data_IF_919486701522
#
_entry.id   IF_919486701522
#
_cell.length_a   1.000
_cell.length_b   1.000
_cell.length_c   1.000
_cell.angle_alpha   90.00
_cell.angle_beta   90.00
_cell.angle_gamma   90.00
#
_symmetry.space_group_name_H-M   'P 1'
#
loop_
_entity.id
_entity.type
_entity.pdbx_description
1 polymer ?
#
# COMPACT_ATOMS: atom_id res chain seq x y z
N UNK A 1 20.35 32.14 49.23
CA UNK A 1 19.12 33.40 49.43
C UNK A 1 20.20 34.58 48.89
N UNK A 2 19.29 35.20 48.11
CA UNK A 2 19.29 36.61 47.46
C UNK A 2 20.68 37.14 46.36
N UNK A 3 19.77 38.04 46.20
CA UNK A 3 20.83 39.06 44.81
C UNK A 3 21.00 38.03 43.31
N UNK A 4 21.20 38.93 42.18
CA UNK A 4 20.34 40.27 41.83
C UNK A 4 19.66 40.48 40.35
N UNK A 5 19.33 41.18 40.48
CA UNK A 5 18.43 41.49 39.28
C UNK A 5 19.32 42.38 38.01
N UNK A 6 19.76 41.89 36.69
CA UNK A 6 20.55 43.17 36.09
C UNK A 6 19.30 43.08 34.72
N UNK A 7 18.45 44.69 34.06
CA UNK A 7 17.87 44.66 33.05
C UNK A 7 18.91 45.00 32.13
N UNK A 8 18.79 44.46 30.78
CA UNK A 8 19.50 45.47 29.43
C UNK A 8 18.01 45.60 28.70
N UNK A 9 17.40 46.81 28.30
CA UNK A 9 16.68 47.16 27.71
C UNK A 9 17.91 47.41 25.82
N UNK A 10 16.67 46.79 25.04
CA UNK A 10 18.00 47.40 23.46
C UNK A 10 16.41 47.31 22.83
N UNK A 11 16.20 48.30 22.33
CA UNK A 11 14.99 48.63 21.55
C UNK A 11 15.83 48.94 20.26
N UNK A 12 15.59 47.83 19.01
CA UNK A 12 15.52 48.60 17.74
C UNK A 12 14.13 48.20 16.65
N UNK A 13 13.76 49.99 16.62
CA UNK A 13 12.75 50.64 15.39
C UNK A 13 13.36 49.97 14.57
N UNK A 14 12.57 49.59 13.62
CA UNK A 14 13.05 49.54 11.71
C UNK A 14 11.71 48.66 10.80
N UNK A 15 11.32 49.22 10.17
CA UNK A 15 10.30 49.41 9.15
C UNK A 15 9.42 48.73 9.18
N UNK A 16 8.14 49.73 9.42
CA UNK A 16 6.70 49.03 8.26
C UNK A 16 7.07 48.91 6.91
N UNK A 17 6.86 47.49 6.29
CA UNK A 17 6.24 47.57 5.43
C UNK A 17 4.73 47.60 5.16
N UNK A 18 4.42 48.29 4.50
CA UNK A 18 2.98 48.18 3.92
C UNK A 18 2.53 46.99 3.32
N UNK A 19 1.83 46.37 3.52
CA UNK A 19 1.62 44.85 3.23
C UNK A 19 0.31 45.41 1.63
N UNK A 20 0.69 45.22 0.91
CA UNK A 20 -0.20 44.71 -0.31
C UNK A 20 -0.97 43.31 -0.31
N UNK A 21 -1.90 42.58 0.04
CA UNK A 21 -2.43 41.63 0.39
C UNK A 21 -2.48 41.14 -0.93
N UNK A 22 -1.74 40.83 -1.81
CA UNK A 22 -2.06 40.36 -2.87
C UNK A 22 -2.78 39.05 -2.68
N UNK A 23 -3.90 38.89 -2.78
CA UNK A 23 -4.61 37.49 -2.62
C UNK A 23 -3.77 35.85 -3.85
N UNK A 24 -2.53 35.57 -2.93
CA UNK A 24 -1.68 34.54 -2.90
C UNK A 24 -2.63 34.01 -2.15
N UNK A 25 -3.61 32.42 -3.30
CA UNK A 25 -3.76 31.38 -2.04
C UNK A 25 -2.47 30.68 -1.94
N UNK A 26 -2.80 30.80 -0.29
CA UNK A 26 -2.12 30.01 0.27
C UNK A 26 -1.83 28.92 -0.23
N UNK A 27 -1.01 27.94 -0.56
CA UNK A 27 -0.55 26.70 -1.27
C UNK A 27 -1.29 25.99 -0.04
N UNK A 28 -2.67 25.24 -0.43
CA UNK A 28 -3.45 24.12 0.51
C UNK A 28 -2.43 23.10 0.60
N UNK A 29 -2.19 23.27 2.56
CA UNK A 29 -1.74 22.10 2.64
C UNK A 29 -1.91 20.86 1.86
N UNK A 30 -0.72 20.10 1.99
CA UNK A 30 -1.20 18.61 0.71
C UNK A 30 -2.02 17.53 1.80
N UNK A 31 -2.98 17.19 1.78
CA UNK A 31 -3.82 16.29 2.66
C UNK A 31 -2.39 15.83 3.39
N UNK A 32 -2.97 14.99 4.69
CA UNK A 32 -1.26 14.52 5.54
C UNK A 32 -1.89 12.91 4.90
N UNK A 33 -0.94 12.77 4.39
CA UNK A 33 -0.80 11.47 3.21
C UNK A 33 -0.65 10.14 5.29
N UNK A 34 -1.84 9.83 4.91
CA UNK A 34 -2.14 8.82 6.03
C UNK A 34 -3.56 9.00 6.79
N UNK A 35 -4.37 7.82 6.93
CA UNK A 35 -5.25 8.22 7.49
C UNK A 35 -6.81 8.13 7.33
N UNK A 36 -6.69 8.53 5.91
CA UNK A 36 -8.11 8.01 4.82
C UNK A 36 -8.49 7.01 5.24
N UNK A 37 -9.92 7.04 5.58
CA UNK A 37 -10.75 5.70 5.52
C UNK A 37 -10.34 4.64 4.18
N UNK A 38 -10.81 3.29 4.35
CA UNK A 38 -11.27 2.58 3.04
C UNK A 38 -12.07 2.66 2.38
N UNK A 39 -11.85 2.77 1.09
CA UNK A 39 -13.02 3.00 0.39
C UNK A 39 -13.06 1.76 -0.80
N UNK A 40 -14.32 1.22 -0.73
CA UNK A 40 -13.89 0.16 -1.65
C UNK A 40 -13.98 0.37 -3.32
N UNK A 41 -14.72 1.68 -3.83
CA UNK A 41 -14.76 1.88 -4.90
C UNK A 41 -13.22 2.46 -5.63
N UNK A 42 -12.72 3.20 -4.70
CA UNK A 42 -11.24 3.62 -4.55
C UNK A 42 -10.30 2.47 -4.73
N UNK A 43 -10.78 1.45 -4.23
CA UNK A 43 -9.82 0.42 -3.73
C UNK A 43 -10.40 -0.58 -5.08
N UNK A 44 -11.14 -0.77 -5.41
CA UNK A 44 -11.32 -1.75 -7.01
C UNK A 44 -11.00 -1.01 -7.86
N UNK A 45 -11.32 0.37 -8.03
CA UNK A 45 -10.72 1.36 -9.05
C UNK A 45 -9.16 1.34 -9.76
N UNK A 46 -8.53 1.27 -8.15
CA UNK A 46 -7.29 1.67 -8.68
C UNK A 46 -6.47 0.45 -8.79
N UNK A 47 -6.68 -0.52 -9.27
CA UNK A 47 -6.14 -1.73 -10.10
C UNK A 47 -6.95 -2.72 -10.82
N UNK A 48 -7.87 -2.11 -11.53
CA UNK A 48 -8.64 -2.08 -12.94
C UNK A 48 -7.04 -2.52 -13.87
N UNK A 49 -6.98 -3.06 -14.10
CA UNK A 49 -6.07 -3.75 -15.08
C UNK A 49 -6.92 -4.16 -16.27
N UNK A 50 -6.99 -3.76 -17.70
CA UNK A 50 -7.95 -4.10 -18.69
C UNK A 50 -8.08 -5.74 -18.95
N UNK A 51 -8.38 -6.33 -20.23
CA UNK A 51 -8.40 -7.81 -20.14
C UNK A 51 -6.99 -8.35 -19.81
N UNK A 52 -6.77 -8.90 -18.65
CA UNK A 52 -5.71 -9.64 -18.30
C UNK A 52 -5.81 -11.24 -18.60
N UNK A 53 -5.15 -11.60 -19.38
CA UNK A 53 -4.99 -12.88 -19.67
C UNK A 53 -4.07 -13.96 -18.19
N UNK A 54 -5.30 -14.61 -17.69
CA UNK A 54 -4.47 -15.38 -16.68
C UNK A 54 -5.07 -16.71 -16.40
N UNK A 55 -4.45 -17.87 -16.04
CA UNK A 55 -5.44 -19.02 -15.73
C UNK A 55 -5.58 -18.85 -13.93
N UNK A 56 -7.06 -18.30 -14.02
CA UNK A 56 -7.84 -18.82 -13.13
C UNK A 56 -7.91 -19.77 -11.75
N UNK A 57 -7.45 -19.83 -10.78
CA UNK A 57 -7.38 -21.04 -9.40
C UNK A 57 -8.65 -21.14 -9.52
N UNK A 58 -8.82 -22.38 -9.38
CA UNK A 58 -10.68 -23.19 -8.92
C UNK A 58 -10.67 -22.52 -7.60
N UNK A 59 -9.98 -22.54 -6.68
CA UNK A 59 -10.38 -22.33 -5.57
C UNK A 59 -9.27 -21.80 -4.17
N UNK A 60 -9.39 -21.31 -3.27
CA UNK A 60 -8.70 -20.41 -2.67
C UNK A 60 -7.51 -21.80 -1.73
N UNK A 61 -7.91 -23.34 -1.95
CA UNK A 61 -6.71 -24.18 -1.66
C UNK A 61 -5.76 -24.65 -2.79
N UNK A 62 -6.61 -24.47 -4.22
CA UNK A 62 -5.59 -24.80 -5.18
C UNK A 62 -4.57 -23.56 -5.26
N UNK A 63 -5.15 -21.97 -4.98
CA UNK A 63 -4.30 -20.99 -5.15
C UNK A 63 -3.44 -21.35 -3.47
N UNK A 64 -3.93 -21.24 -2.54
CA UNK A 64 -2.60 -21.71 -1.43
C UNK A 64 -1.64 -23.21 -1.93
N UNK A 65 -1.99 -23.78 -2.64
CA UNK A 65 -1.05 -24.93 -2.39
C UNK A 65 -0.04 -24.66 -3.80
N UNK A 66 -0.46 -23.46 -4.28
CA UNK A 66 0.77 -23.08 -5.33
C UNK A 66 1.35 -21.64 -4.96
N UNK A 67 0.98 -21.49 -3.65
CA UNK A 67 1.73 -19.94 -2.51
C UNK A 67 3.05 -21.46 -1.99
N UNK A 68 4.41 -20.31 -1.89
CA UNK A 68 4.98 -20.50 -0.63
C UNK A 68 4.23 -20.43 1.08
N UNK A 69 3.40 -18.75 0.94
CA UNK A 69 2.91 -18.63 1.98
C UNK A 69 1.60 -18.30 1.72
N UNK A 70 0.74 -18.13 2.68
CA UNK A 70 -1.14 -16.99 2.53
C UNK A 70 -0.68 -16.48 4.48
N UNK A 71 -0.20 -14.80 4.07
CA UNK A 71 -0.56 -14.22 4.95
C UNK A 71 -2.18 -13.43 5.38
N UNK A 72 -2.18 -12.87 6.50
CA UNK A 72 -3.24 -12.07 6.88
C UNK A 72 -2.24 -11.25 7.31
N UNK A 73 -2.84 -9.78 6.97
CA UNK A 73 -1.53 -8.76 7.39
C UNK A 73 -2.72 -7.49 7.43
N UNK A 74 -2.29 -6.09 8.30
CA UNK A 74 -2.41 -5.02 8.04
C UNK A 74 -1.51 -4.19 7.36
N UNK A 75 -2.05 -3.46 6.28
CA UNK A 75 -1.37 -2.42 5.40
C UNK A 75 -0.43 -1.38 6.24
N UNK A 76 0.57 -1.35 6.21
CA UNK A 76 1.45 0.20 6.94
C UNK A 76 1.57 1.32 6.03
N UNK A 77 2.08 0.85 4.53
CA UNK A 77 2.26 1.81 3.59
C UNK A 77 2.60 1.03 2.24
N UNK A 78 2.28 1.97 1.13
CA UNK A 78 2.49 1.91 0.02
C UNK A 78 3.91 2.88 -0.61
N UNK A 79 4.32 2.02 -1.01
CA UNK A 79 5.16 3.02 -1.70
C UNK A 79 5.79 2.57 -3.34
N UNK A 80 7.08 3.69 -4.33
CA UNK A 80 7.40 3.09 -5.62
C UNK A 80 8.17 1.70 -5.39
N UNK A 81 8.24 0.72 -6.09
CA UNK A 81 9.19 -0.36 -6.65
C UNK A 81 10.28 0.05 -7.45
N UNK A 82 10.42 0.84 -8.23
CA UNK A 82 11.24 0.78 -9.10
C UNK A 82 10.98 2.69 -9.26
N UNK A 83 12.17 3.53 -9.30
CA UNK A 83 12.24 4.21 -10.71
C UNK A 83 12.97 4.17 -11.65
N UNK A 84 12.26 4.47 -12.89
CA UNK A 84 12.86 3.77 -14.22
C UNK A 84 14.33 4.13 -14.37
N UNK A 85 14.88 3.53 -15.00
CA UNK A 85 16.59 3.91 -15.57
C UNK A 85 16.17 4.88 -16.18
N UNK A 86 16.96 5.84 -16.46
CA UNK A 86 17.00 7.16 -17.13
C UNK A 86 16.77 6.59 -18.62
N UNK A 87 15.40 6.54 -19.48
CA UNK A 87 15.52 6.31 -20.83
C UNK A 87 14.79 5.07 -21.33
N UNK A 88 14.18 4.52 -19.99
CA UNK A 88 12.56 3.50 -19.45
C UNK A 88 11.69 3.87 -19.86
N UNK A 89 10.67 3.37 -20.47
CA UNK A 89 9.61 4.22 -20.97
C UNK A 89 8.48 3.22 -19.77
N UNK A 90 8.07 4.19 -19.62
CA UNK A 90 6.66 4.37 -18.99
C UNK A 90 6.02 3.34 -19.50
N UNK A 91 5.31 2.72 -18.58
CA UNK A 91 4.14 2.06 -19.12
C UNK A 91 4.12 0.28 -19.93
N UNK A 92 5.83 -0.26 -19.79
CA UNK A 92 6.05 -1.55 -20.03
C UNK A 92 6.08 -2.33 -18.81
N UNK A 93 5.21 -3.35 -17.93
CA UNK A 93 5.56 -4.81 -17.60
C UNK A 93 5.86 -4.88 -15.67
N UNK A 94 6.29 -3.24 -15.83
CA UNK A 94 7.28 -2.90 -14.28
C UNK A 94 6.74 -2.12 -13.43
N UNK A 95 5.47 -1.72 -13.46
CA UNK A 95 4.68 -0.46 -12.88
C UNK A 95 4.13 -1.36 -11.59
N UNK A 96 5.15 -1.28 -10.73
CA UNK A 96 4.80 -2.03 -9.58
C UNK A 96 4.47 -0.80 -8.66
N UNK A 97 4.02 -1.28 -7.23
CA UNK A 97 4.30 -0.62 -6.09
C UNK A 97 4.65 -1.53 -5.20
N UNK A 98 5.31 -1.21 -3.94
CA UNK A 98 5.44 -2.14 -3.02
C UNK A 98 4.43 -1.98 -1.90
N UNK A 99 3.53 -2.53 -1.25
CA UNK A 99 2.89 -2.68 -0.29
C UNK A 99 3.75 -3.24 0.87
N UNK A 100 4.02 -2.44 1.86
CA UNK A 100 4.91 -3.04 3.52
C UNK A 100 3.49 -3.44 3.98
N UNK A 101 3.57 -4.68 4.57
CA UNK A 101 2.43 -5.11 5.43
C UNK A 101 2.65 -5.84 6.53
N UNK A 102 2.53 -5.75 7.73
CA UNK A 102 2.67 -6.17 8.94
C UNK A 102 2.07 -7.42 9.04
N UNK A 103 2.41 -8.36 9.10
CA UNK A 103 1.81 -9.91 9.52
C UNK A 103 1.18 -9.73 10.32
N UNK A 104 0.08 -10.32 10.84
CA UNK A 104 -1.10 -10.46 11.92
C UNK A 104 -0.87 -12.40 12.05
N UNK A 105 -1.19 -12.88 11.15
CA UNK A 105 -1.25 -14.36 11.18
C UNK A 105 -0.59 -14.57 9.48
N UNK A 106 0.15 -16.38 9.86
CA UNK A 106 0.35 -16.72 8.53
C UNK A 106 -0.52 -17.89 8.83
N UNK A 107 -1.43 -18.13 7.69
CA UNK A 107 -2.79 -18.79 7.69
C UNK A 107 -2.47 -19.97 6.64
N UNK A 108 -1.00 -20.45 6.30
CA UNK A 108 -0.89 -21.29 5.30
C UNK A 108 0.99 -21.31 4.96
N UNK A 109 1.87 -21.89 4.96
CA UNK A 109 3.25 -21.96 4.60
C UNK A 109 4.25 -21.79 5.00
N UNK A 110 4.90 -21.23 5.07
CA UNK A 110 5.95 -20.55 5.86
C UNK A 110 6.32 -18.87 4.94
N UNK A 111 6.22 -17.82 5.52
CA UNK A 111 6.70 -16.25 5.31
C UNK A 111 8.09 -16.56 5.72
N UNK A 112 8.83 -16.86 4.93
CA UNK A 112 10.54 -16.83 5.55
C UNK A 112 11.21 -15.49 5.44
N UNK A 113 10.74 -14.24 4.79
CA UNK A 113 10.85 -12.65 4.59
C UNK A 113 10.22 -12.26 4.93
N UNK A 114 10.02 -12.58 6.20
CA UNK A 114 9.23 -11.16 7.51
C UNK A 114 10.30 -11.39 8.40
N UNK A 115 10.82 -9.58 7.85
CA UNK A 115 11.86 -8.71 9.23
C UNK A 115 11.29 -8.56 10.30
N UNK A 116 11.11 -8.32 11.00
CA UNK A 116 10.40 -7.51 12.41
C UNK A 116 9.04 -7.77 12.15
N UNK A 117 8.66 -8.78 12.12
CA UNK A 117 6.77 -8.93 11.71
C UNK A 117 6.67 -8.59 10.45
N UNK A 118 7.50 -8.11 8.95
CA UNK A 118 6.66 -7.17 8.56
C UNK A 118 7.43 -7.75 7.11
N UNK A 119 6.64 -7.97 5.90
CA UNK A 119 6.75 -8.32 4.85
C UNK A 119 6.66 -6.98 3.78
N UNK A 120 7.29 -7.59 2.75
CA UNK A 120 7.16 -5.90 1.07
C UNK A 120 6.63 -7.24 0.31
N UNK A 121 5.17 -6.79 -0.25
CA UNK A 121 4.81 -7.14 -1.95
C UNK A 121 5.12 -6.41 -2.86
N UNK A 122 5.39 -6.90 -3.31
CA UNK A 122 5.33 -5.84 -5.55
C UNK A 122 4.18 -6.83 -5.92
N UNK A 123 3.38 -5.34 -5.85
CA UNK A 123 2.09 -5.19 -6.43
C UNK A 123 1.77 -4.77 -8.17
N UNK A 124 1.12 -5.11 -9.06
CA UNK A 124 1.16 -4.57 -9.50
C UNK A 124 0.29 -2.85 -9.88
N UNK A 125 0.65 -2.02 -10.96
CA UNK A 125 -0.15 -0.90 -10.70
C UNK A 125 -0.57 -0.16 -11.93
N UNK A 126 -1.31 -0.82 -13.11
CA UNK A 126 -1.19 -0.44 -14.14
C UNK A 126 -1.83 0.67 -14.08
N UNK A 127 -0.95 1.92 -14.86
CA UNK A 127 -1.56 3.13 -15.11
C UNK A 127 -2.18 3.87 -14.13
N UNK A 128 -2.42 3.15 -12.43
CA UNK A 128 -2.09 4.50 -11.25
C UNK A 128 -1.48 4.81 -11.08
N UNK A 129 -1.25 5.82 -10.37
CA UNK A 129 -0.38 6.99 -9.66
C UNK A 129 -0.21 6.13 -8.09
N UNK A 130 1.09 6.38 -7.94
CA UNK A 130 1.32 6.12 -6.72
C UNK A 130 0.47 6.44 -5.46
N UNK A 131 -0.23 7.81 -5.74
CA UNK A 131 -1.29 8.81 -4.73
C UNK A 131 -2.83 8.04 -4.90
N UNK A 132 -3.22 7.17 -5.74
CA UNK A 132 -3.99 6.62 -6.47
C UNK A 132 -4.00 5.44 -5.55
N UNK A 133 -2.85 4.66 -5.67
CA UNK A 133 -2.24 3.13 -4.86
C UNK A 133 -2.64 3.18 -3.27
N UNK A 134 -2.29 4.64 -2.90
CA UNK A 134 -1.83 4.95 -1.33
C UNK A 134 -3.80 5.15 -1.28
N UNK A 135 -4.36 5.63 -1.61
CA UNK A 135 -5.58 5.79 -1.77
C UNK A 135 -6.30 4.76 -1.23
N UNK A 136 -6.31 3.70 -2.39
CA UNK A 136 -6.66 2.07 -2.62
C UNK A 136 -6.11 1.30 -1.57
N UNK A 137 -4.70 1.22 -0.89
CA UNK A 137 -4.88 0.37 0.14
C UNK A 137 -3.82 1.34 1.00
N UNK A 138 -4.69 2.24 2.32
CA UNK A 138 -4.53 3.28 3.18
C UNK A 138 -3.80 2.38 4.27
N UNK A 139 -3.16 2.87 4.99
CA UNK A 139 -2.81 2.04 6.78
C UNK A 139 -3.82 1.82 7.08
N UNK A 140 -4.17 0.29 8.19
CA UNK A 140 -4.80 0.21 8.47
C UNK A 140 -5.67 -0.84 7.62
N UNK A 141 -5.77 -1.00 6.40
CA UNK A 141 -6.27 -1.66 5.53
C UNK A 141 -5.57 -3.47 5.75
N UNK A 142 -7.06 -4.10 6.22
CA UNK A 142 -6.36 -5.58 6.32
C UNK A 142 -6.55 -6.39 4.71
N UNK A 143 -5.47 -7.39 4.82
CA UNK A 143 -5.34 -8.07 4.11
C UNK A 143 -4.93 -9.53 3.89
N UNK A 144 -5.52 -10.41 3.55
CA UNK A 144 -5.21 -11.72 3.00
C UNK A 144 -4.43 -11.74 1.51
N UNK A 145 -3.12 -12.01 1.67
CA UNK A 145 -2.35 -11.95 0.37
C UNK A 145 -1.24 -14.03 0.14
N UNK A 146 -1.99 -14.44 -1.43
CA UNK A 146 -1.17 -15.55 -1.57
C UNK A 146 0.08 -15.45 -1.95
N UNK A 147 1.20 -15.92 -1.44
CA UNK A 147 2.49 -15.30 -2.01
C UNK A 147 3.47 -16.22 -2.34
N UNK A 148 4.19 -16.18 -3.70
CA UNK A 148 5.13 -16.56 -3.58
C UNK A 148 6.67 -15.74 -3.61
N UNK A 149 7.60 -16.43 -2.87
CA UNK A 149 9.03 -15.77 -3.00
C UNK A 149 9.57 -15.45 -4.18
N UNK A 150 9.84 -14.21 -4.32
CA UNK A 150 10.72 -13.60 -5.59
C UNK A 150 12.05 -14.04 -4.41
N UNK A 151 13.00 -15.01 -5.54
CA UNK A 151 14.39 -15.54 -5.46
C UNK A 151 14.97 -13.83 -5.71
N UNK A 152 14.57 -12.73 -5.81
CA UNK A 152 15.33 -11.58 -6.41
C UNK A 152 15.26 -10.56 -5.39
N UNK A 153 16.24 -9.33 -5.70
CA UNK A 153 15.71 -8.35 -4.55
C UNK A 153 15.06 -6.87 -5.99
N UNK A 154 14.12 -5.99 -5.34
CA UNK A 154 14.01 -4.72 -5.98
C UNK A 154 15.23 -3.39 -5.02
N UNK A 155 15.69 -3.01 -6.46
CA UNK A 155 16.60 -2.11 -6.19
C UNK A 155 15.23 -0.48 -5.65
N UNK A 156 14.94 -0.37 -4.69
CA UNK A 156 14.29 0.56 -4.42
C UNK A 156 14.97 2.05 -3.86
N UNK A 157 14.46 3.30 -4.18
CA UNK A 157 15.07 4.32 -3.07
C UNK A 157 15.36 3.43 -1.54
N UNK A 158 16.69 3.93 -1.21
CA UNK A 158 17.15 3.44 0.06
C UNK A 158 17.36 2.43 0.59
N UNK A 159 17.85 1.65 -1.00
CA UNK A 159 18.61 0.33 -0.65
C UNK A 159 18.09 -0.87 -1.93
N UNK A 160 18.85 -2.44 -1.67
CA UNK A 160 17.81 -3.25 -2.18
C UNK A 160 16.88 -4.09 -0.66
N UNK A 161 15.90 -4.51 -1.25
CA UNK A 161 15.02 -4.59 -0.69
C UNK A 161 14.29 -6.51 -1.14
N UNK A 162 14.23 -7.75 -0.32
CA UNK A 162 13.42 -8.37 -0.74
C UNK A 162 11.82 -8.44 -0.54
N UNK A 163 11.54 -9.20 -1.35
CA UNK A 163 9.91 -9.10 -1.24
C UNK A 163 9.35 -10.35 -2.30
N UNK A 164 7.61 -10.26 -2.15
CA UNK A 164 6.95 -11.61 -1.88
C UNK A 164 6.29 -10.73 -3.73
N UNK A 165 5.73 -11.88 -3.98
CA UNK A 165 4.71 -11.68 -5.40
C UNK A 165 3.27 -12.61 -5.49
N UNK A 166 2.11 -11.87 -5.18
CA UNK A 166 1.32 -12.24 -5.39
C UNK A 166 1.46 -13.57 -6.18
N UNK A 167 0.87 -14.97 -6.30
CA UNK A 167 0.70 -15.87 -7.39
C UNK A 167 -0.07 -15.73 -8.43
N UNK A 168 -0.95 -14.77 -8.72
CA UNK A 168 -1.70 -14.48 -9.38
C UNK A 168 -2.81 -13.15 -8.74
N UNK A 169 -3.55 -12.59 -9.93
CA UNK A 169 -4.00 -11.38 -10.14
C UNK A 169 -5.30 -11.92 -8.88
N UNK A 170 -5.88 -13.16 -8.37
CA UNK A 170 -6.72 -13.73 -7.61
C UNK A 170 -6.16 -13.49 -5.67
N UNK A 171 -4.89 -13.22 -5.86
CA UNK A 171 -4.09 -13.55 -4.88
C UNK A 171 -4.09 -12.52 -3.96
N UNK A 172 -4.61 -11.20 -4.05
CA UNK A 172 -4.63 -10.28 -3.24
C UNK A 172 -6.52 -9.95 -3.16
N UNK A 173 -6.31 -10.07 -1.51
CA UNK A 173 -7.61 -9.75 -1.00
C UNK A 173 -7.52 -8.64 0.09
N UNK A 174 -8.39 -7.61 0.16
CA UNK A 174 -8.79 -6.57 1.29
C UNK A 174 -10.12 -6.45 1.69
N UNK A 175 -9.70 -5.78 3.01
CA UNK A 175 -11.00 -5.19 3.48
C UNK A 175 -10.78 -3.97 4.43
N UNK A 176 -11.82 -3.30 4.60
CA UNK A 176 -11.81 -1.90 5.60
C UNK A 176 -11.35 -2.65 6.83
N UNK A 177 -10.41 -1.82 7.93
CA UNK A 177 -10.74 -2.37 9.67
C UNK A 177 -11.98 -2.42 10.27
N UNK A 178 -12.83 -1.84 9.35
CA UNK A 178 -14.06 -1.93 10.13
C UNK A 178 -15.26 -2.40 9.59
N UNK A 179 -14.60 -3.70 8.88
CA UNK A 179 -15.35 -5.08 8.53
C UNK A 179 -16.51 -4.57 7.20
N UNK A 180 -16.54 -3.70 6.53
CA UNK A 180 -16.90 -3.49 5.16
C UNK A 180 -16.68 -4.67 4.09
N UNK A 181 -17.16 -4.67 2.68
CA UNK A 181 -17.26 -5.75 1.85
C UNK A 181 -15.66 -5.87 1.44
N UNK A 182 -15.19 -7.28 0.92
CA UNK A 182 -14.12 -7.64 0.69
C UNK A 182 -13.97 -7.02 -0.96
N UNK A 183 -12.76 -6.47 -0.94
CA UNK A 183 -12.58 -6.25 -2.55
C UNK A 183 -11.28 -7.33 -2.83
N UNK A 184 -11.27 -7.82 -4.19
CA UNK A 184 -9.88 -8.00 -4.77
C UNK A 184 -9.45 -7.12 -5.75
N UNK A 185 -8.57 -6.35 -5.43
CA UNK A 185 -8.26 -4.79 -6.05
C UNK A 185 -7.68 -5.40 -7.70
N UNK A 186 -7.16 -6.64 -8.05
CA UNK A 186 -6.33 -7.02 -8.71
C UNK A 186 -7.17 -7.36 -9.83
N UNK A 187 -8.97 -7.61 -9.45
CA UNK A 187 -9.95 -7.95 -10.06
C UNK A 187 -10.66 -7.22 -10.47
N UNK A 188 -10.97 -5.78 -9.86
CA UNK A 188 -11.66 -5.48 -9.56
C UNK A 188 -13.36 -5.65 -9.16
N UNK A 189 -13.00 -6.58 -8.23
CA UNK A 189 -14.30 -7.37 -7.43
C UNK A 189 -14.68 -7.16 -6.06
N UNK A 190 -15.57 -7.14 -5.82
CA UNK A 190 -16.14 -7.24 -4.83
C UNK A 190 -17.14 -8.27 -3.86
N UNK A 191 -17.29 -8.22 -2.90
CA UNK A 191 -17.62 -9.82 -2.33
C UNK A 191 -18.57 -9.35 -0.93
N UNK A 192 -19.74 -9.71 -0.69
CA UNK A 192 -20.20 -9.00 0.85
C UNK A 192 -19.90 -10.69 1.36
N UNK A 193 -18.58 -10.57 2.04
CA UNK A 193 -18.17 -11.64 3.01
C UNK A 193 -16.90 -10.94 4.05
N UNK A 194 -16.74 -11.89 5.03
CA UNK A 194 -15.74 -11.40 5.42
C UNK A 194 -14.17 -11.73 5.16
N UNK A 195 -13.00 -11.31 5.64
CA UNK A 195 -11.49 -11.91 4.90
C UNK A 195 -11.37 -12.79 5.43
N UNK A 196 -11.73 -13.47 6.39
CA UNK A 196 -11.49 -15.04 6.94
C UNK A 196 -11.88 -16.19 5.37
N UNK A 197 -12.70 -15.24 4.84
CA UNK A 197 -13.89 -16.23 3.74
C UNK A 197 -12.89 -16.33 2.61
N UNK A 198 -11.64 -15.63 2.59
CA UNK A 198 -10.64 -15.51 1.33
C UNK A 198 -9.34 -16.58 2.01
N UNK A 199 -9.44 -17.24 3.30
CA UNK A 199 -8.46 -17.76 3.56
C UNK A 199 -8.43 -19.28 3.02
N UNK A 200 -7.53 -20.16 3.38
CA UNK A 200 -7.41 -21.38 2.00
C UNK A 200 -8.78 -22.18 2.63
N UNK A 201 -9.45 -23.07 1.90
CA UNK A 201 -10.52 -23.80 2.23
C UNK A 201 -11.93 -22.47 2.14
N UNK A 202 -11.32 -21.44 2.52
CA UNK A 202 -12.84 -20.33 1.96
C UNK A 202 -13.74 -20.11 1.32
N UNK A 203 -14.76 -19.88 1.19
CA UNK A 203 -15.83 -19.38 0.44
C UNK A 203 -15.15 -18.63 -1.26
N UNK A 204 -14.75 -17.53 -0.80
CA UNK A 204 -14.83 -16.37 -1.20
C UNK A 204 -13.59 -16.99 -2.46
N UNK A 205 -14.40 -16.72 -3.49
CA UNK A 205 -13.32 -16.87 -4.96
C UNK A 205 -13.99 -16.13 -5.78
N UNK A 206 -12.95 -15.32 -6.49
CA UNK A 206 -13.18 -14.43 -7.89
C UNK A 206 -13.10 -15.49 -8.99
N UNK A 207 -13.87 -15.03 -9.79
CA UNK A 207 -13.33 -15.22 -11.18
C UNK A 207 -13.87 -14.16 -11.92
#
# INVERSE_FOLDING_TARGET
MGLAASAVTAAVVGAALVGRPSGGRAPTPAAPVGDAPFDVDIARGAFVHGVIDYDPYSDTTAMAAASDAVVVGTVVRVRDARVPQPGGTAGSRWDTVLVELRVDRVASGTARWQVDGRIIIEVQRPGATLEEQRAALPSGTRMVAYLDSAQDFLDVPGGAVAFSRPVGVQAVTVQGSDGGPLVRPLLGQTEDADLDDALPGGAAIGF
#
